data_IF_424426963960
#
_entry.id   IF_424426963960
#
_cell.length_a   1.000
_cell.length_b   1.000
_cell.length_c   1.000
_cell.angle_alpha   90.00
_cell.angle_beta   90.00
_cell.angle_gamma   90.00
#
_symmetry.space_group_name_H-M   'P 1'
#
loop_
_entity.id
_entity.type
_entity.pdbx_description
1 polymer ?
#
# COMPACT_ATOMS: atom_id res chain seq x y z
N UNK A 1 2.59 -12.86 -23.21
CA UNK A 1 0.91 -12.87 -23.03
C UNK A 1 0.15 -10.90 -23.08
N UNK A 2 -0.59 -11.10 -23.74
CA UNK A 2 -1.60 -9.89 -23.30
C UNK A 2 -1.10 -9.04 -21.94
N UNK A 3 -1.04 -9.95 -20.49
CA UNK A 3 -0.79 -9.83 -19.49
C UNK A 3 0.81 -8.78 -19.33
N UNK A 4 1.89 -9.86 -19.66
CA UNK A 4 2.99 -9.54 -19.44
C UNK A 4 3.22 -8.09 -20.16
N UNK A 5 3.14 -8.15 -21.60
CA UNK A 5 2.71 -7.18 -22.31
C UNK A 5 1.76 -5.66 -21.92
N UNK A 6 0.97 -5.89 -21.15
CA UNK A 6 0.32 -4.66 -20.22
C UNK A 6 1.60 -4.01 -19.21
N UNK A 7 1.93 -5.24 -18.89
CA UNK A 7 2.46 -4.86 -17.66
C UNK A 7 3.85 -4.09 -17.95
N UNK A 8 4.59 -4.58 -18.84
CA UNK A 8 5.52 -3.72 -19.53
C UNK A 8 5.43 -2.58 -20.46
N UNK A 9 4.06 -2.20 -20.91
CA UNK A 9 4.23 -0.82 -21.01
C UNK A 9 3.62 -0.07 -19.61
N UNK A 10 3.23 -0.67 -18.89
CA UNK A 10 2.90 0.16 -17.35
C UNK A 10 4.60 0.70 -17.02
N UNK A 11 5.19 -0.05 -16.83
CA UNK A 11 6.42 0.18 -15.95
C UNK A 11 7.38 1.16 -17.15
N UNK A 12 6.99 1.10 -18.17
CA UNK A 12 7.54 1.72 -19.70
C UNK A 12 7.15 3.33 -19.37
N UNK A 13 5.53 3.50 -18.80
CA UNK A 13 5.39 4.47 -18.81
C UNK A 13 5.61 5.48 -17.45
N UNK A 14 5.55 4.46 -16.12
CA UNK A 14 5.84 4.99 -15.22
C UNK A 14 7.56 4.94 -14.96
N UNK A 15 8.50 4.31 -15.43
CA UNK A 15 9.83 5.08 -15.97
C UNK A 15 10.21 6.08 -16.46
N UNK A 16 8.98 6.25 -17.38
CA UNK A 16 9.35 7.51 -18.40
C UNK A 16 8.80 8.62 -17.70
N UNK A 17 8.40 8.69 -16.33
CA UNK A 17 7.81 9.90 -15.20
C UNK A 17 8.66 9.76 -13.80
N UNK A 18 9.75 8.83 -13.64
CA UNK A 18 10.71 8.55 -12.60
C UNK A 18 9.78 8.40 -11.75
N UNK A 19 8.64 7.59 -11.74
CA UNK A 19 7.80 6.84 -10.72
C UNK A 19 8.12 5.80 -10.28
N UNK A 20 8.67 5.62 -9.09
CA UNK A 20 9.42 4.35 -8.51
C UNK A 20 7.83 3.80 -7.84
N UNK A 21 7.63 2.53 -8.12
CA UNK A 21 6.93 1.37 -8.06
C UNK A 21 7.48 0.29 -7.67
N UNK A 22 6.79 -0.38 -6.58
CA UNK A 22 7.11 -2.08 -6.43
C UNK A 22 5.88 -2.33 -6.25
N UNK A 23 6.50 -3.77 -6.98
CA UNK A 23 5.13 -4.72 -7.24
C UNK A 23 4.84 -6.07 -5.73
N UNK A 24 3.28 -5.43 -5.66
CA UNK A 24 2.87 -6.04 -4.36
C UNK A 24 1.43 -6.98 -4.48
N UNK A 25 1.62 -7.88 -6.12
CA UNK A 25 0.39 -8.76 -6.56
C UNK A 25 0.62 -9.90 -5.59
N UNK A 26 -0.18 -10.65 -4.88
CA UNK A 26 -0.45 -11.55 -4.00
C UNK A 26 0.19 -13.05 -4.78
N UNK A 27 -0.26 -12.73 -5.75
CA UNK A 27 -0.69 -14.06 -6.68
C UNK A 27 1.62 -14.31 -7.80
N UNK A 28 1.45 -12.78 -8.16
CA UNK A 28 3.14 -12.55 -8.46
C UNK A 28 4.03 -12.93 -7.74
N UNK A 29 3.89 -12.30 -6.57
CA UNK A 29 4.90 -12.58 -5.22
C UNK A 29 4.93 -14.19 -4.60
N UNK A 30 3.70 -14.86 -4.35
CA UNK A 30 3.60 -15.90 -4.10
C UNK A 30 4.45 -17.04 -4.97
N UNK A 31 4.16 -16.70 -6.58
CA UNK A 31 5.48 -17.58 -7.54
C UNK A 31 6.45 -17.09 -7.38
N UNK A 32 6.83 -15.80 -7.17
CA UNK A 32 8.81 -15.39 -7.12
C UNK A 32 8.78 -15.78 -5.71
N UNK A 33 8.62 -16.03 -4.88
CA UNK A 33 8.68 -16.38 -3.23
C UNK A 33 9.06 -18.10 -3.61
N UNK A 34 8.53 -18.84 -4.20
CA UNK A 34 9.10 -20.34 -4.52
C UNK A 34 10.50 -20.28 -5.53
N UNK A 35 11.13 -18.96 -6.28
CA UNK A 35 11.96 -19.32 -7.20
C UNK A 35 12.53 -18.08 -6.69
N UNK A 36 12.83 -17.70 -5.32
CA UNK A 36 13.47 -16.13 -5.35
C UNK A 36 15.11 -16.26 -5.29
N UNK A 37 15.39 -17.66 -5.12
CA UNK A 37 16.79 -17.72 -4.83
C UNK A 37 17.66 -18.11 -5.72
N UNK A 38 16.76 -18.73 -6.70
CA UNK A 38 16.98 -18.81 -8.39
C UNK A 38 17.15 -17.68 -9.23
N UNK A 39 16.07 -16.99 -8.81
CA UNK A 39 15.92 -15.54 -9.36
C UNK A 39 17.25 -14.12 -8.89
N UNK A 40 17.94 -14.11 -7.18
CA UNK A 40 18.79 -14.08 -7.19
C UNK A 40 20.00 -14.69 -7.62
N UNK A 41 19.86 -15.97 -8.10
CA UNK A 41 21.78 -16.08 -8.58
C UNK A 41 21.39 -16.26 -10.35
N UNK A 42 20.39 -15.76 -10.75
CA UNK A 42 20.45 -15.41 -12.06
C UNK A 42 19.78 -14.03 -12.88
N UNK A 43 20.21 -12.94 -12.36
CA UNK A 43 19.86 -11.92 -12.48
C UNK A 43 19.71 -11.20 -14.45
N UNK A 44 20.67 -12.07 -15.41
CA UNK A 44 20.55 -11.48 -16.52
C UNK A 44 20.28 -12.75 -17.61
N UNK A 45 19.87 -13.84 -17.04
CA UNK A 45 19.19 -14.85 -17.61
C UNK A 45 18.32 -14.66 -18.78
N UNK A 46 17.71 -14.61 -19.80
CA UNK A 46 16.67 -14.48 -20.84
C UNK A 46 15.72 -15.70 -20.34
N UNK A 47 14.58 -15.62 -19.83
CA UNK A 47 13.99 -16.93 -19.85
C UNK A 47 13.11 -16.91 -21.11
N UNK A 48 13.13 -18.01 -21.66
CA UNK A 48 12.95 -18.51 -22.89
C UNK A 48 11.13 -18.54 -22.91
N UNK A 49 10.55 -18.56 -21.29
CA UNK A 49 9.04 -19.01 -20.97
C UNK A 49 8.99 -17.65 -20.08
N UNK A 50 7.74 -17.26 -20.08
CA UNK A 50 7.08 -16.47 -19.10
C UNK A 50 6.47 -17.44 -18.49
N UNK A 51 6.87 -17.18 -17.03
CA UNK A 51 6.13 -17.80 -16.03
C UNK A 51 5.38 -16.63 -14.76
N UNK A 52 5.98 -15.78 -14.77
CA UNK A 52 4.66 -15.30 -13.37
C UNK A 52 3.98 -13.80 -14.24
N UNK A 53 3.87 -13.58 -14.67
CA UNK A 53 3.40 -12.47 -15.51
C UNK A 53 2.07 -12.85 -16.65
N UNK A 54 2.27 -13.65 -17.09
CA UNK A 54 1.32 -14.93 -18.21
C UNK A 54 0.26 -15.34 -17.21
N UNK A 55 0.41 -16.11 -16.21
CA UNK A 55 -0.51 -16.48 -15.63
C UNK A 55 -1.89 -15.71 -15.47
N UNK A 56 -2.79 -16.38 -15.44
CA UNK A 56 -4.45 -16.39 -16.04
C UNK A 56 -5.03 -15.10 -14.48
N UNK A 57 -5.09 -13.85 -14.97
CA UNK A 57 -6.19 -13.16 -13.75
C UNK A 57 -6.07 -12.04 -14.46
N UNK A 58 -7.27 -10.79 -13.67
CA UNK A 58 -7.66 -9.41 -13.90
C UNK A 58 -6.39 -8.38 -14.02
N UNK A 59 -5.57 -8.59 -12.98
CA UNK A 59 -5.18 -7.47 -12.52
C UNK A 59 -3.51 -7.82 -12.40
N UNK A 60 -2.34 -6.70 -12.21
CA UNK A 60 -1.35 -6.82 -11.32
C UNK A 60 -1.36 -5.54 -10.48
N UNK A 61 -0.85 -5.91 -9.37
CA UNK A 61 -0.75 -5.48 -8.09
C UNK A 61 0.18 -4.32 -8.00
N UNK A 62 0.60 -2.68 -8.47
CA UNK A 62 2.20 -1.95 -7.83
C UNK A 62 1.42 -1.20 -6.46
N UNK A 63 2.49 -0.92 -6.14
CA UNK A 63 2.74 0.08 -4.88
C UNK A 63 3.67 1.32 -5.10
N UNK A 64 2.88 2.38 -5.13
CA UNK A 64 3.78 3.86 -4.86
C UNK A 64 3.68 4.35 -3.59
N UNK A 65 4.82 5.02 -3.27
CA UNK A 65 4.71 5.98 -1.92
C UNK A 65 4.13 7.15 -2.39
N UNK A 66 3.72 7.97 -1.49
CA UNK A 66 3.09 9.19 -2.40
C UNK A 66 3.83 10.29 -2.51
N UNK A 67 4.78 10.14 -1.41
CA UNK A 67 6.03 10.95 -1.10
C UNK A 67 6.94 11.03 -2.04
N UNK A 68 6.77 9.77 -3.41
CA UNK A 68 8.04 9.69 -4.17
C UNK A 68 7.09 10.48 -5.41
N UNK A 69 6.31 10.59 -5.65
CA UNK A 69 5.24 11.42 -7.08
C UNK A 69 4.87 12.85 -6.45
N UNK A 70 5.23 13.98 -7.24
CA UNK A 70 3.79 14.85 -7.55
C UNK A 70 2.95 14.57 -8.08
N UNK A 71 2.37 14.01 -8.41
CA UNK A 71 1.02 13.86 -9.07
C UNK A 71 0.78 14.89 -10.01
N UNK A 72 1.75 14.23 -11.10
CA UNK A 72 1.89 15.34 -12.65
C UNK A 72 0.45 15.08 -13.34
N UNK A 73 -0.35 15.37 -14.10
CA UNK A 73 -1.02 15.66 -15.45
C UNK A 73 -0.05 15.15 -16.04
N UNK A 74 1.01 15.09 -16.76
CA UNK A 74 1.75 14.41 -17.43
C UNK A 74 1.23 13.24 -17.72
N UNK A 75 1.77 12.01 -16.45
CA UNK A 75 1.81 10.84 -16.65
C UNK A 75 0.17 10.30 -17.27
N UNK A 76 -1.10 10.79 -16.92
CA UNK A 76 -2.17 10.47 -17.38
C UNK A 76 -2.38 10.56 -18.47
N UNK A 77 -2.20 11.80 -19.45
CA UNK A 77 -2.13 11.64 -20.99
C UNK A 77 -1.05 10.99 -21.74
N UNK A 78 0.25 11.12 -21.12
CA UNK A 78 1.14 9.74 -21.68
C UNK A 78 0.30 8.65 -21.58
N UNK A 79 -0.64 7.92 -20.56
CA UNK A 79 -1.17 6.99 -20.38
C UNK A 79 -2.19 6.81 -21.22
N UNK A 80 -2.92 7.81 -21.48
CA UNK A 80 -3.83 7.73 -23.13
C UNK A 80 -3.61 7.39 -24.04
N UNK A 81 -2.54 8.29 -24.90
CA UNK A 81 -1.42 8.35 -25.51
C UNK A 81 -1.05 6.77 -26.05
N UNK A 82 -0.74 6.10 -24.90
CA UNK A 82 -0.26 4.80 -25.05
C UNK A 82 -1.44 3.38 -24.91
N UNK A 83 -2.28 4.02 -24.85
CA UNK A 83 -3.55 3.07 -24.86
C UNK A 83 -4.60 2.46 -23.98
N UNK A 84 -4.01 3.39 -22.63
CA UNK A 84 -4.74 2.81 -21.22
C UNK A 84 -5.81 3.79 -21.21
N UNK A 85 -6.75 3.42 -20.52
CA UNK A 85 -7.86 3.47 -20.00
C UNK A 85 -7.23 4.21 -18.55
N UNK A 86 -8.00 5.13 -17.63
CA UNK A 86 -6.98 5.14 -16.10
C UNK A 86 -8.40 5.57 -15.53
N UNK A 87 -8.46 5.36 -13.83
CA UNK A 87 -8.93 5.79 -13.51
C UNK A 87 -8.31 6.37 -12.10
N UNK A 88 -8.40 7.51 -10.98
CA UNK A 88 -8.18 7.92 -9.86
C UNK A 88 -9.51 8.07 -9.11
N UNK A 89 -8.79 7.19 -7.58
CA UNK A 89 -9.78 7.00 -6.65
C UNK A 89 -9.51 8.04 -5.81
N UNK A 90 -9.60 8.67 -5.05
CA UNK A 90 -9.89 9.63 -4.33
C UNK A 90 -10.93 9.76 -3.16
N UNK A 91 -10.22 9.95 -2.13
CA UNK A 91 -11.26 9.78 -0.40
C UNK A 91 -10.61 10.97 0.16
N UNK A 92 -11.48 11.61 1.08
CA UNK A 92 -11.09 11.83 2.47
C UNK A 92 -9.46 11.60 3.24
N UNK A 93 -8.73 12.51 3.15
CA UNK A 93 -7.55 11.82 4.69
C UNK A 93 -8.55 11.70 5.57
N UNK A 94 -7.89 10.61 6.11
CA UNK A 94 -8.17 10.56 7.46
C UNK A 94 -7.47 10.61 8.62
N UNK A 95 -6.41 11.14 8.30
CA UNK A 95 -5.30 11.73 8.86
C UNK A 95 -5.63 13.06 9.77
N UNK A 96 -6.22 13.74 8.48
CA UNK A 96 -6.98 15.12 9.07
C UNK A 96 -7.96 15.14 9.82
N UNK A 97 -8.87 14.20 9.53
CA UNK A 97 -10.35 14.31 10.37
C UNK A 97 -10.47 14.67 11.32
N UNK A 98 -9.30 14.85 12.31
CA UNK A 98 -9.16 15.18 13.55
C UNK A 98 -9.10 16.87 13.83
N UNK A 99 -8.68 17.56 12.50
CA UNK A 99 -8.35 19.09 12.51
C UNK A 99 -9.36 19.64 11.69
N UNK A 100 -10.03 20.34 12.43
CA UNK A 100 -11.28 21.27 11.94
C UNK A 100 -10.92 21.93 10.79
N UNK A 101 -10.02 22.51 10.34
CA UNK A 101 -9.74 23.61 9.25
C UNK A 101 -9.11 22.55 8.20
N UNK A 102 -9.02 21.33 8.14
CA UNK A 102 -8.17 20.72 6.87
C UNK A 102 -9.03 19.04 6.81
N UNK A 103 -10.28 18.96 7.67
CA UNK A 103 -11.50 18.21 7.65
C UNK A 103 -11.76 17.90 6.03
N UNK A 104 -11.72 17.00 5.09
CA UNK A 104 -12.13 16.98 3.69
C UNK A 104 -11.54 17.25 2.84
N UNK A 105 -10.25 17.47 3.59
CA UNK A 105 -9.30 17.39 1.88
C UNK A 105 -8.96 15.77 1.22
N UNK A 106 -8.92 15.71 0.27
CA UNK A 106 -8.93 14.26 -0.85
C UNK A 106 -7.63 14.41 -1.20
N UNK A 107 -7.45 12.96 -0.85
CA UNK A 107 -6.06 12.22 -1.22
C UNK A 107 -6.24 11.05 -2.14
N UNK A 108 -5.48 11.01 -3.11
CA UNK A 108 -5.31 9.85 -4.42
C UNK A 108 -4.98 8.69 -3.44
N UNK A 109 -6.23 7.05 -3.25
CA UNK A 109 -5.21 6.39 -2.72
C UNK A 109 -5.10 4.94 -3.58
N UNK A 110 -5.88 5.10 -5.05
CA UNK A 110 -5.51 3.68 -5.78
C UNK A 110 -5.64 4.86 -7.37
N UNK A 111 -5.35 3.91 -8.30
CA UNK A 111 -5.25 4.37 -9.36
C UNK A 111 -5.38 3.26 -10.28
N UNK A 112 -6.26 3.16 -11.30
CA UNK A 112 -6.39 1.87 -11.96
C UNK A 112 -5.86 2.63 -13.27
N UNK A 113 -4.79 1.12 -14.32
CA UNK A 113 -4.75 1.31 -15.78
C UNK A 113 -5.21 0.16 -16.12
N UNK A 114 -6.13 0.18 -17.50
CA UNK A 114 -6.43 -0.56 -17.84
C UNK A 114 -6.45 -0.76 -19.30
N UNK A 115 -5.76 -1.88 -19.70
CA UNK A 115 -5.05 -1.94 -21.64
C UNK A 115 -5.54 -3.25 -22.00
N UNK A 116 -6.27 -3.32 -23.20
CA UNK A 116 -7.20 -4.57 -23.81
C UNK A 116 -7.85 -5.56 -22.38
N UNK A 117 -7.46 -6.47 -21.89
CA UNK A 117 -8.32 -7.31 -20.99
C UNK A 117 -7.78 -7.59 -19.68
N UNK A 118 -7.02 -6.78 -19.45
CA UNK A 118 -5.50 -6.76 -18.45
C UNK A 118 -5.99 -4.92 -17.79
N UNK A 119 -5.86 -5.45 -16.12
CA UNK A 119 -5.77 -4.12 -15.85
C UNK A 119 -4.77 -3.81 -14.39
N UNK A 120 -3.94 -2.81 -14.34
CA UNK A 120 -3.06 -2.52 -13.29
C UNK A 120 -3.73 -1.83 -12.51
N UNK A 121 -3.74 -2.52 -11.34
CA UNK A 121 -4.02 -1.83 -9.61
C UNK A 121 -2.77 -1.25 -9.09
N UNK A 122 -2.71 0.17 -9.48
CA UNK A 122 -1.36 1.27 -8.35
C UNK A 122 -2.25 1.65 -7.20
N UNK A 123 -1.65 0.89 -6.06
CA UNK A 123 -1.77 1.23 -4.78
C UNK A 123 -1.21 2.46 -4.01
N UNK A 124 -1.63 3.72 -3.43
CA UNK A 124 -1.21 4.47 -3.22
C UNK A 124 -1.02 4.27 -1.56
N UNK A 125 0.66 4.01 -0.60
CA UNK A 125 1.19 4.25 0.20
C UNK A 125 1.22 5.53 0.82
N UNK A 126 1.08 5.45 2.09
CA UNK A 126 1.04 6.75 2.86
C UNK A 126 2.01 6.96 4.29
N UNK A 127 3.13 7.13 4.29
CA UNK A 127 3.97 7.09 5.76
C UNK A 127 2.92 7.92 6.51
N UNK A 128 2.79 7.10 7.61
CA UNK A 128 1.77 8.31 9.37
C UNK A 128 3.20 7.39 10.17
N UNK A 129 2.32 8.39 11.37
CA UNK A 129 3.41 8.26 12.87
C UNK A 129 3.94 7.09 13.31
N UNK A 130 4.45 6.54 13.78
CA UNK A 130 5.12 4.96 13.89
C UNK A 130 5.89 4.69 12.85
N UNK A 131 6.08 5.18 11.86
CA UNK A 131 7.33 4.50 10.97
C UNK A 131 6.64 3.15 10.03
N UNK A 132 5.61 3.27 10.06
CA UNK A 132 4.17 2.67 9.19
C UNK A 132 4.00 2.64 7.61
N UNK A 133 3.71 1.73 6.81
CA UNK A 133 2.94 2.40 5.19
C UNK A 133 1.63 1.87 5.61
N UNK A 134 0.71 3.13 5.49
CA UNK A 134 -0.63 2.88 5.33
C UNK A 134 -1.11 3.30 3.93
N UNK A 135 -2.05 2.56 3.64
CA UNK A 135 -2.96 2.64 1.97
C UNK A 135 -4.62 2.39 2.79
N UNK A 136 -5.27 3.29 2.11
CA UNK A 136 -6.50 3.64 2.13
C UNK A 136 -7.64 2.46 1.53
N UNK A 137 -8.89 2.80 1.95
CA UNK A 137 -9.69 1.81 1.29
C UNK A 137 -10.36 2.39 -0.43
N UNK A 138 -10.60 1.40 -1.13
CA UNK A 138 -11.28 1.80 -2.40
C UNK A 138 -12.82 1.75 -2.16
N UNK A 139 -12.80 3.41 -2.13
CA UNK A 139 -14.70 4.05 -2.54
C UNK A 139 -15.02 4.24 -3.51
N UNK A 140 -16.07 3.95 -4.15
CA UNK A 140 -16.33 4.61 -5.61
C UNK A 140 -17.35 5.57 -5.48
N UNK A 141 -16.85 6.64 -6.11
CA UNK A 141 -18.12 7.70 -5.59
C UNK A 141 -19.25 7.43 -7.03
N UNK A 142 -20.42 7.32 -6.83
CA UNK A 142 -21.47 7.69 -7.26
C UNK A 142 -21.96 7.23 -8.51
N UNK A 143 -20.77 8.83 -9.56
CA UNK A 143 -21.20 9.16 -10.77
C UNK A 143 -19.40 8.10 -11.51
N UNK A 144 -19.03 6.84 -10.65
CA UNK A 144 -17.53 6.50 -11.44
C UNK A 144 -18.58 5.34 -11.58
N UNK A 145 -17.70 4.97 -12.92
CA UNK A 145 -17.94 3.18 -13.42
C UNK A 145 -17.73 2.05 -12.70
N UNK A 146 -18.81 1.17 -12.14
CA UNK A 146 -18.58 0.47 -11.35
C UNK A 146 -18.06 -1.07 -12.32
N UNK A 147 -18.44 -0.46 -13.80
CA UNK A 147 -17.69 -1.78 -14.40
C UNK A 147 -16.72 -1.64 -15.26
N UNK A 148 -15.99 -0.52 -14.80
CA UNK A 148 -14.21 -0.30 -15.55
C UNK A 148 -13.24 -1.37 -15.74
N UNK A 149 -13.76 -2.29 -14.17
CA UNK A 149 -12.99 -3.22 -13.74
C UNK A 149 -14.00 -4.03 -12.83
N UNK A 150 -13.48 -5.48 -12.48
CA UNK A 150 -14.09 -6.10 -11.74
C UNK A 150 -13.57 -5.67 -10.19
N UNK A 151 -13.96 -4.93 -9.55
CA UNK A 151 -13.01 -3.78 -8.76
C UNK A 151 -13.62 -5.19 -7.12
N UNK A 152 -14.35 -5.79 -7.18
CA UNK A 152 -14.69 -7.44 -6.15
C UNK A 152 -13.57 -8.19 -5.78
N UNK A 153 -12.63 -8.06 -7.07
CA UNK A 153 -11.63 -9.60 -7.31
C UNK A 153 -10.38 -8.36 -7.08
N UNK A 154 -10.20 -7.41 -7.02
CA UNK A 154 -8.67 -6.67 -6.43
C UNK A 154 -8.55 -7.42 -4.66
N UNK A 155 -7.69 -7.27 -4.82
CA UNK A 155 -6.96 -7.68 -3.67
C UNK A 155 -6.56 -6.31 -2.60
N UNK A 156 -6.28 -5.46 -2.72
CA UNK A 156 -6.43 -3.94 -2.22
C UNK A 156 -7.50 -3.16 -2.41
N UNK A 157 -7.53 -2.66 -0.95
CA UNK A 157 -8.68 -1.75 -1.02
C UNK A 157 -10.09 -2.13 -0.29
N UNK A 158 -10.49 -3.47 0.34
CA UNK A 158 -11.21 -3.89 0.37
C UNK A 158 -11.76 -2.92 2.40
N UNK A 159 -10.44 -2.88 2.39
CA UNK A 159 -10.14 -2.12 3.97
C UNK A 159 -8.74 -1.44 4.05
N UNK A 160 -8.83 -0.42 4.64
CA UNK A 160 -7.49 0.76 4.69
C UNK A 160 -7.01 -0.88 5.55
N UNK A 161 -5.25 -0.53 4.78
CA UNK A 161 -4.22 -1.38 5.89
C UNK A 161 -2.96 -0.83 6.06
N UNK A 162 -2.27 -1.24 7.14
CA UNK A 162 -1.39 -0.78 7.71
C UNK A 162 -0.08 -1.71 7.81
N UNK A 163 1.47 -1.40 6.72
CA UNK A 163 2.27 -2.48 6.93
C UNK A 163 3.57 -1.84 7.41
N UNK A 164 4.47 -2.83 8.06
CA UNK A 164 6.13 -2.47 8.02
C UNK A 164 6.68 -1.63 6.57
N UNK A 165 7.70 -0.76 6.46
CA UNK A 165 7.90 -0.73 5.75
C UNK A 165 8.64 -1.86 5.04
N UNK A 166 8.86 -1.95 3.98
CA UNK A 166 9.46 -3.51 3.45
C UNK A 166 10.50 -2.90 2.50
N UNK A 167 11.73 -3.27 2.73
CA UNK A 167 13.10 -3.47 2.03
C UNK A 167 12.70 -3.89 1.04
N UNK A 168 13.12 -3.31 -0.51
CA UNK A 168 12.83 -3.54 -1.45
C UNK A 168 13.91 -4.60 -2.32
N UNK A 169 13.82 -5.09 -3.17
CA UNK A 169 14.64 -5.75 -3.74
C UNK A 169 14.87 -5.79 -5.53
N UNK A 170 15.84 -5.56 -6.39
CA UNK A 170 15.23 -5.46 -7.63
C UNK A 170 15.41 -6.22 -8.47
N UNK A 171 14.59 -7.60 -8.66
CA UNK A 171 14.63 -8.41 -9.57
C UNK A 171 14.33 -8.56 -11.13
N UNK A 172 14.76 -9.45 -11.75
CA UNK A 172 14.25 -9.44 -13.39
C UNK A 172 13.27 -10.77 -13.54
N UNK A 173 12.14 -10.29 -13.79
CA UNK A 173 11.34 -11.71 -13.50
C UNK A 173 10.53 -11.52 -14.85
N UNK A 174 10.35 -12.40 -15.85
CA UNK A 174 9.92 -12.36 -17.44
C UNK A 174 10.78 -11.09 -18.58
N UNK A 175 11.81 -11.27 -18.19
CA UNK A 175 12.65 -9.99 -19.01
C UNK A 175 11.69 -8.77 -18.63
N UNK A 176 11.69 -8.27 -17.07
CA UNK A 176 11.17 -7.14 -16.61
C UNK A 176 11.58 -6.65 -15.78
N UNK A 177 12.26 -5.73 -15.57
CA UNK A 177 13.22 -5.21 -13.90
C UNK A 177 11.72 -4.71 -12.94
N UNK A 178 11.77 -5.32 -11.83
CA UNK A 178 10.84 -5.03 -11.48
C UNK A 178 10.87 -4.94 -9.74
N UNK A 179 10.86 -3.99 -8.54
CA UNK A 179 11.12 -4.04 -7.13
C UNK A 179 10.23 -5.16 -6.91
N UNK A 180 10.71 -5.61 -5.66
CA UNK A 180 9.78 -6.23 -4.87
C UNK A 180 10.22 -6.17 -3.31
N UNK A 181 9.35 -6.17 -2.36
CA UNK A 181 9.57 -7.01 -0.92
C UNK A 181 10.34 -7.93 -0.93
N UNK A 182 11.57 -7.79 -0.13
CA UNK A 182 12.71 -8.59 -0.07
C UNK A 182 12.58 -9.71 0.53
N UNK A 183 11.21 -10.04 1.40
CA UNK A 183 11.01 -10.72 1.91
C UNK A 183 9.22 -11.29 1.21
N UNK A 184 9.11 -11.93 0.45
CA UNK A 184 7.76 -12.01 -0.40
C UNK A 184 6.91 -12.93 0.61
N UNK A 185 7.23 -13.85 1.41
CA UNK A 185 6.21 -14.22 2.00
C UNK A 185 5.94 -13.86 3.09
N UNK A 186 7.08 -13.18 4.08
CA UNK A 186 6.69 -12.15 5.04
C UNK A 186 5.29 -11.12 4.94
N UNK A 187 5.92 -10.35 3.89
CA UNK A 187 4.76 -9.45 3.29
C UNK A 187 3.32 -9.87 3.15
N UNK A 188 3.89 -11.44 2.31
CA UNK A 188 1.83 -11.63 2.17
C UNK A 188 1.06 -12.47 3.64
N UNK A 189 2.05 -12.93 4.59
CA UNK A 189 1.69 -12.86 5.63
C UNK A 189 1.25 -11.72 6.63
N UNK A 190 1.60 -10.42 6.42
CA UNK A 190 1.20 -9.40 6.89
C UNK A 190 0.31 -8.77 6.30
N UNK A 191 -0.15 -9.18 5.29
CA UNK A 191 -1.51 -8.54 4.33
C UNK A 191 -2.67 -9.31 4.77
N UNK A 192 -2.19 -10.76 5.22
CA UNK A 192 -3.57 -10.88 5.50
C UNK A 192 -4.00 -10.26 7.28
N UNK A 193 -3.29 -9.89 7.64
CA UNK A 193 -3.56 -9.47 9.36
C UNK A 193 -3.28 -7.80 9.06
N UNK A 194 -2.77 -7.12 8.10
CA UNK A 194 -2.72 -5.67 7.72
C UNK A 194 -4.31 -4.82 8.11
N UNK A 195 -5.39 -5.43 8.23
CA UNK A 195 -6.28 -4.63 8.48
C UNK A 195 -6.05 -3.16 9.72
N UNK A 196 -6.37 -2.30 8.90
CA UNK A 196 -6.29 -0.94 9.94
C UNK A 196 -7.88 -0.75 10.18
N UNK A 197 -7.54 -0.32 11.56
CA UNK A 197 -8.63 0.38 12.39
C UNK A 197 -8.60 1.39 12.59
N UNK A 198 -8.90 2.53 11.58
CA UNK A 198 -8.98 3.93 11.71
C UNK A 198 -9.67 4.73 13.19
N UNK A 199 -9.12 5.53 13.73
CA UNK A 199 -9.93 6.33 14.74
C UNK A 199 -11.26 7.10 14.52
N UNK A 200 -12.05 7.16 15.30
CA UNK A 200 -13.14 7.85 15.32
C UNK A 200 -13.10 8.58 15.96
N UNK A 201 -12.58 10.10 15.20
CA UNK A 201 -12.41 11.12 15.88
C UNK A 201 -13.47 12.46 15.95
N UNK A 202 -13.58 11.61 15.46
CA UNK A 202 -15.21 12.93 16.25
C UNK A 202 -15.63 12.18 17.39
N UNK A 203 -15.79 11.09 17.63
CA UNK A 203 -16.31 10.33 18.91
C UNK A 203 -14.97 10.68 20.16
N UNK A 204 -13.63 10.45 19.78
CA UNK A 204 -12.32 10.50 20.47
C UNK A 204 -12.54 12.06 20.37
N UNK A 205 -13.04 13.31 19.99
CA UNK A 205 -12.82 14.65 19.99
C UNK A 205 -13.85 15.16 21.29
N UNK A 206 -15.33 14.27 21.13
CA UNK A 206 -16.00 14.75 22.11
C UNK A 206 -15.67 14.40 23.56
N UNK A 207 -14.98 13.06 23.26
CA UNK A 207 -14.68 12.69 24.65
C UNK A 207 -13.67 13.85 25.27
N UNK A 208 -12.28 13.96 24.68
CA UNK A 208 -11.42 14.86 25.03
C UNK A 208 -12.34 16.31 25.48
N UNK A 209 -13.23 16.64 24.78
CA UNK A 209 -13.91 18.21 25.36
C UNK A 209 -14.68 18.30 26.56
N UNK A 210 -14.75 16.59 27.08
CA UNK A 210 -15.38 16.45 28.57
C UNK A 210 -14.28 16.41 29.20
N UNK A 211 -13.07 15.59 28.68
CA UNK A 211 -12.22 15.40 29.57
C UNK A 211 -11.13 15.27 29.20
N UNK A 212 -10.21 16.71 29.44
CA UNK A 212 -9.29 17.40 28.94
C UNK A 212 -7.73 16.31 29.29
N UNK A 213 -6.96 16.03 28.56
CA UNK A 213 -5.57 15.83 28.71
C UNK A 213 -4.86 16.51 29.79
N UNK A 214 -4.70 15.83 31.39
CA UNK A 214 -3.52 16.24 32.31
C UNK A 214 -2.52 16.79 31.28
N UNK A 215 -2.29 17.95 31.42
CA UNK A 215 -0.62 19.26 30.42
C UNK A 215 -0.18 19.25 31.56
N UNK A 216 0.26 18.80 32.78
CA UNK A 216 1.17 18.64 33.61
C UNK A 216 2.36 18.23 33.15
N UNK A 217 3.19 18.44 33.91
CA UNK A 217 4.70 17.98 33.61
C UNK A 217 5.32 16.71 33.74
N UNK A 218 4.28 15.77 35.07
CA UNK A 218 4.44 14.75 35.89
C UNK A 218 4.03 13.73 34.33
N UNK A 219 2.71 14.32 34.16
CA UNK A 219 2.18 13.48 33.04
C UNK A 219 2.43 13.48 31.92
N UNK A 220 2.89 14.62 31.26
CA UNK A 220 3.71 14.87 30.05
C UNK A 220 4.68 13.37 30.15
N UNK A 221 5.39 13.30 31.11
CA UNK A 221 6.42 12.67 31.39
C UNK A 221 6.39 11.33 31.43
N UNK A 222 5.62 11.42 32.62
CA UNK A 222 5.00 9.87 32.54
C UNK A 222 4.09 8.85 31.01
N UNK A 223 3.94 10.04 30.57
CA UNK A 223 3.39 9.29 29.26
C UNK A 223 4.24 9.14 27.79
N UNK A 224 5.62 10.02 28.19
CA UNK A 224 6.42 9.65 27.53
C UNK A 224 7.16 8.27 27.79
N UNK A 225 7.82 8.58 29.04
CA UNK A 225 8.28 6.88 29.77
C UNK A 225 7.41 5.60 29.01
N UNK A 226 6.19 5.86 29.26
CA UNK A 226 4.95 4.81 28.98
C UNK A 226 5.34 4.26 27.57
N UNK A 227 5.16 5.48 26.81
CA UNK A 227 5.41 4.99 25.20
C UNK A 227 6.52 4.91 25.04
N UNK A 228 7.98 4.80 25.52
CA UNK A 228 9.12 4.01 25.45
C UNK A 228 9.11 2.66 25.76
N UNK A 229 8.65 2.62 26.81
CA UNK A 229 8.56 1.13 27.29
C UNK A 229 8.10 -0.01 26.40
N UNK A 230 6.24 0.60 26.03
CA UNK A 230 5.90 -0.34 25.02
C UNK A 230 6.18 -0.39 23.65
N UNK A 231 7.29 0.43 23.23
CA UNK A 231 8.23 0.71 21.99
C UNK A 231 9.24 -0.27 22.31
N UNK A 232 9.95 -0.62 23.19
CA UNK A 232 10.95 -1.29 23.71
C UNK A 232 9.86 -2.89 23.30
N UNK A 233 9.23 -3.15 24.78
CA UNK A 233 7.88 -4.40 24.71
C UNK A 233 7.36 -5.07 23.53
N UNK A 234 7.01 -4.12 22.04
CA UNK A 234 6.74 -4.11 21.14
C UNK A 234 7.72 -4.71 20.22
N UNK A 235 8.77 -4.38 20.41
CA UNK A 235 10.53 -4.43 19.72
C UNK A 235 10.97 -6.10 20.05
N UNK A 236 10.94 -6.71 21.33
CA UNK A 236 11.21 -7.41 22.10
C UNK A 236 10.37 -8.37 21.87
N UNK A 237 9.32 -8.34 22.16
CA UNK A 237 8.16 -9.36 21.85
C UNK A 237 8.18 -9.64 20.31
N UNK A 238 8.19 -8.67 19.25
CA UNK A 238 8.44 -9.21 17.90
C UNK A 238 9.82 -10.25 17.50
N UNK A 239 10.63 -9.70 17.91
CA UNK A 239 11.96 -10.50 17.98
C UNK A 239 11.74 -11.98 18.69
N UNK A 240 11.01 -12.02 19.40
CA UNK A 240 10.64 -13.18 20.17
C UNK A 240 9.59 -14.30 19.19
N UNK A 241 9.17 -13.61 18.52
CA UNK A 241 7.57 -14.27 17.85
C UNK A 241 6.56 -14.29 18.12
N UNK A 242 6.31 -13.51 19.73
CA UNK A 242 5.45 -13.81 20.64
C UNK A 242 4.04 -12.71 20.04
N UNK A 243 3.06 -13.36 20.06
CA UNK A 243 1.84 -12.51 19.72
C UNK A 243 1.23 -12.19 20.51
N UNK A 244 0.81 -10.11 20.65
CA UNK A 244 0.61 -9.56 21.48
C UNK A 244 -0.01 -8.33 21.04
N UNK A 245 -1.22 -7.93 21.74
CA UNK A 245 -2.33 -6.94 21.84
C UNK A 245 -2.08 -6.18 22.74
N UNK A 246 -2.89 -4.37 22.25
CA UNK A 246 -2.90 -3.29 23.72
C UNK A 246 -4.04 -4.10 24.26
N UNK A 247 -4.39 -4.18 25.78
CA UNK A 247 -5.43 -4.17 25.81
C UNK A 247 -6.55 -3.26 27.17
N UNK A 248 -7.65 -3.31 27.64
CA UNK A 248 -7.96 -2.05 28.19
C UNK A 248 -7.92 -0.83 27.96
N UNK A 249 -7.86 0.03 28.92
CA UNK A 249 -7.23 0.95 29.26
C UNK A 249 -5.89 1.74 28.36
N UNK A 250 -5.38 0.85 27.98
CA UNK A 250 -3.97 1.32 27.00
C UNK A 250 -4.55 1.07 25.34
N UNK A 251 -5.78 0.12 25.39
CA UNK A 251 -6.24 0.12 23.76
C UNK A 251 -7.24 1.01 23.41
N UNK A 252 -7.99 1.38 24.91
CA UNK A 252 -8.45 2.78 24.39
C UNK A 252 -8.50 3.81 24.24
N UNK A 253 -6.77 4.50 25.23
CA UNK A 253 -6.15 5.81 24.69
C UNK A 253 -5.41 5.84 23.48
#
# INVERSE_FOLDING_TARGET
SVKQHVVRKFLGLISSHNIPVYLIDPLVLGLVDKDIEQIRSSPDGPSLECKYFCVPRDFTTFALLDKTWKHEVGLFRTAEKMGFQWLKIINKDPRLDGMDDLSGIEIPLHYIFKLASHAIHLVVFYERSGNYLWHGPLRLKQHMDRKFVPFRKLHFGRYPGAYEKPELLLVSIDDLKVQIPKNPSSFLEEMSHSRFLECRYREARAFFQLYPDDASLDAVEFRKKAKSLLHLAALTLNNLGVKFWLSSGTCLG
#
